data_IF_467539121330
#
_entry.id   IF_467539121330
#
_cell.length_a   1.000
_cell.length_b   1.000
_cell.length_c   1.000
_cell.angle_alpha   90.00
_cell.angle_beta   90.00
_cell.angle_gamma   90.00
#
_symmetry.space_group_name_H-M   'P 1'
#
loop_
_entity.id
_entity.type
_entity.pdbx_description
1 polymer ?
#
# COMPACT_ATOMS: atom_id res chain seq x y z
N UNK A 1 24.39 -19.25 1.18
CA UNK A 1 23.31 -20.01 -0.26
C UNK A 1 22.24 -19.41 -0.07
N UNK A 2 21.62 -18.27 -0.61
CA UNK A 2 20.47 -18.03 -1.15
C UNK A 2 18.81 -17.38 -0.19
N UNK A 3 19.29 -16.74 0.84
CA UNK A 3 18.18 -15.63 1.66
C UNK A 3 17.36 -15.13 1.24
N UNK A 4 17.58 -14.28 -0.01
CA UNK A 4 16.82 -13.45 -1.06
C UNK A 4 15.34 -14.03 -1.35
N UNK A 5 15.57 -15.27 -1.27
CA UNK A 5 14.53 -15.82 -2.18
C UNK A 5 12.75 -15.85 -0.96
N UNK A 6 12.88 -16.50 0.21
CA UNK A 6 12.21 -16.24 1.57
C UNK A 6 11.18 -15.02 1.91
N UNK A 7 11.80 -13.71 1.12
CA UNK A 7 10.74 -12.62 1.52
C UNK A 7 10.53 -11.77 -0.02
N UNK A 8 10.20 -13.32 -0.72
CA UNK A 8 9.82 -12.86 -2.16
C UNK A 8 8.20 -13.28 -2.01
N UNK A 9 7.10 -12.87 -2.51
CA UNK A 9 6.05 -13.48 -2.81
C UNK A 9 5.37 -13.33 -4.53
N UNK A 10 4.49 -13.75 -5.09
CA UNK A 10 4.28 -13.75 -6.44
C UNK A 10 2.64 -13.44 -6.20
N UNK A 11 2.24 -12.27 -6.69
CA UNK A 11 0.75 -12.47 -7.17
C UNK A 11 0.02 -13.22 -8.35
N UNK A 12 -1.22 -13.75 -7.91
CA UNK A 12 -2.12 -14.74 -8.95
C UNK A 12 -3.20 -14.13 -9.18
N UNK A 13 -3.62 -14.16 -10.16
CA UNK A 13 -5.15 -13.77 -10.77
C UNK A 13 -5.92 -14.89 -11.16
N UNK A 14 -6.70 -14.92 -10.70
CA UNK A 14 -8.12 -15.76 -11.64
C UNK A 14 -9.19 -15.07 -12.03
N UNK A 15 -9.93 -15.43 -12.54
CA UNK A 15 -11.38 -14.74 -12.86
C UNK A 15 -12.39 -15.84 -12.61
N UNK A 16 -13.05 -15.07 -11.80
CA UNK A 16 -14.43 -16.21 -11.54
C UNK A 16 -15.55 -16.43 -12.43
N UNK A 17 -15.04 -17.76 -12.72
CA UNK A 17 -15.38 -18.30 -13.72
C UNK A 17 -14.63 -18.94 -14.73
N UNK A 18 -13.47 -18.48 -14.27
CA UNK A 18 -12.44 -19.20 -15.12
C UNK A 18 -11.54 -20.56 -14.28
N UNK A 19 -11.03 -21.44 -14.56
CA UNK A 19 -10.08 -22.51 -14.41
C UNK A 19 -9.05 -22.01 -14.60
N UNK A 20 -8.54 -21.33 -15.13
CA UNK A 20 -7.38 -20.28 -15.42
C UNK A 20 -6.72 -19.19 -14.60
N UNK A 21 -5.85 -19.71 -13.71
CA UNK A 21 -4.79 -18.92 -13.05
C UNK A 21 -3.88 -18.23 -14.16
N UNK A 22 -3.87 -17.10 -13.47
CA UNK A 22 -2.79 -15.84 -14.30
C UNK A 22 -1.88 -15.48 -13.22
N UNK A 23 -0.37 -15.48 -13.94
CA UNK A 23 0.33 -14.45 -12.85
C UNK A 23 -0.01 -13.34 -13.09
N UNK A 24 -0.35 -12.31 -12.53
CA UNK A 24 -0.17 -10.74 -12.34
C UNK A 24 1.14 -9.93 -11.97
N UNK A 25 1.32 -9.14 -13.35
CA UNK A 25 2.85 -8.33 -13.18
C UNK A 25 2.18 -7.18 -13.48
N UNK A 26 3.28 -5.83 -12.88
CA UNK A 26 3.52 -4.40 -13.37
C UNK A 26 4.22 -4.56 -14.23
N UNK A 27 4.23 -3.03 -15.11
CA UNK A 27 5.16 -2.82 -16.03
C UNK A 27 5.69 -2.08 -15.17
N UNK A 28 7.38 -1.24 -15.67
CA UNK A 28 8.09 -0.08 -15.30
C UNK A 28 7.07 1.52 -14.86
N UNK A 29 5.71 1.90 -15.97
CA UNK A 29 4.89 1.94 -16.03
C UNK A 29 4.13 2.03 -14.96
N UNK A 30 3.61 0.69 -14.04
CA UNK A 30 2.28 0.66 -13.61
C UNK A 30 1.55 0.26 -13.99
N UNK A 31 1.59 -0.14 -15.12
CA UNK A 31 0.74 -0.84 -15.83
C UNK A 31 0.15 -2.47 -15.42
N UNK A 32 -0.84 -2.60 -15.16
CA UNK A 32 -1.06 -4.16 -14.55
C UNK A 32 -1.31 -5.04 -15.62
N UNK A 33 -0.37 -6.19 -15.95
CA UNK A 33 -0.60 -7.53 -16.77
C UNK A 33 -0.99 -8.49 -16.29
N UNK A 34 -1.31 -9.72 -16.84
CA UNK A 34 -1.72 -10.57 -16.49
C UNK A 34 -0.82 -11.97 -17.75
N UNK A 35 -0.46 -13.09 -16.97
CA UNK A 35 0.94 -13.96 -17.74
C UNK A 35 0.13 -15.11 -17.26
N UNK A 36 0.20 -16.44 -18.15
CA UNK A 36 0.11 -18.04 -17.74
C UNK A 36 0.83 -18.47 -17.29
N UNK A 37 0.64 -19.21 -15.64
CA UNK A 37 2.00 -19.81 -14.77
C UNK A 37 2.26 -20.66 -15.40
N UNK A 38 2.42 -20.97 -16.67
CA UNK A 38 2.94 -22.54 -17.16
C UNK A 38 4.32 -22.20 -17.87
N UNK A 39 4.36 -20.50 -18.29
CA UNK A 39 5.78 -20.40 -19.20
C UNK A 39 7.33 -20.26 -18.44
N UNK A 40 8.29 -20.67 -19.17
CA UNK A 40 9.96 -20.67 -18.53
C UNK A 40 10.26 -19.60 -18.08
N UNK A 41 9.85 -18.18 -19.03
CA UNK A 41 10.17 -16.99 -18.39
C UNK A 41 8.64 -15.95 -18.49
N UNK A 42 8.27 -16.48 -17.16
CA UNK A 42 7.27 -15.69 -16.62
C UNK A 42 8.30 -14.66 -15.99
N UNK A 43 7.71 -13.45 -16.22
CA UNK A 43 7.72 -12.52 -15.42
C UNK A 43 6.88 -12.56 -14.44
N UNK A 44 7.38 -12.40 -13.04
CA UNK A 44 6.25 -12.52 -11.83
C UNK A 44 6.59 -11.37 -10.91
N UNK A 45 5.48 -11.02 -11.02
CA UNK A 45 5.60 -9.52 -9.59
C UNK A 45 5.97 -9.98 -8.53
N UNK A 46 7.78 -10.37 -8.57
CA UNK A 46 7.81 -10.52 -7.08
C UNK A 46 7.66 -8.86 -5.98
N UNK A 47 6.89 -9.12 -5.42
CA UNK A 47 6.40 -8.58 -3.84
C UNK A 47 7.10 -8.77 -2.50
N UNK A 48 8.11 -7.68 -2.61
CA UNK A 48 8.74 -7.64 -1.17
C UNK A 48 7.47 -8.06 0.40
N UNK A 49 7.66 -8.56 1.20
CA UNK A 49 7.07 -8.22 2.50
C UNK A 49 6.84 -6.77 3.38
N UNK A 50 7.60 -6.10 2.53
CA UNK A 50 8.11 -4.84 2.90
C UNK A 50 7.49 -3.77 1.91
N UNK A 51 7.10 -4.06 0.63
CA UNK A 51 6.88 -3.50 -0.42
C UNK A 51 5.32 -2.71 -0.61
N UNK A 52 5.05 -1.47 -0.87
CA UNK A 52 3.98 -1.12 -1.20
C UNK A 52 3.46 -1.38 -2.92
N UNK A 53 4.51 -2.64 -3.69
CA UNK A 53 4.18 -3.08 -5.09
C UNK A 53 2.50 -3.63 -4.91
N UNK A 54 2.21 -4.55 -3.80
CA UNK A 54 0.57 -5.05 -4.26
C UNK A 54 0.02 -3.81 -4.32
N UNK A 55 -0.40 -2.65 -3.03
CA UNK A 55 -0.53 -1.75 -3.11
C UNK A 55 -1.21 -0.53 -4.15
N UNK A 56 0.30 -0.64 -5.04
CA UNK A 56 0.33 0.19 -5.81
C UNK A 56 -0.29 -0.54 -7.31
N UNK A 57 -0.19 -1.82 -7.68
CA UNK A 57 -0.99 -2.55 -8.54
C UNK A 57 -2.31 -3.15 -8.05
N UNK A 58 -2.63 -3.22 -6.39
CA UNK A 58 -4.36 -3.01 -6.57
C UNK A 58 -4.87 -1.51 -7.27
N UNK A 59 -4.52 -0.61 -7.01
CA UNK A 59 -4.93 0.75 -7.19
C UNK A 59 -5.23 0.78 -8.38
N UNK A 60 -3.65 0.61 -9.53
CA UNK A 60 -4.18 0.44 -11.09
C UNK A 60 -4.95 -0.56 -11.34
N UNK A 61 -5.00 -1.99 -10.70
CA UNK A 61 -5.68 -2.52 -11.34
C UNK A 61 -7.48 -2.18 -10.88
N UNK A 62 -7.80 -1.87 -10.03
CA UNK A 62 -9.04 -0.96 -9.90
C UNK A 62 -9.56 -0.05 -10.52
N UNK A 63 -8.44 0.63 -11.17
CA UNK A 63 -8.90 1.98 -12.01
C UNK A 63 -9.18 1.48 -13.31
N UNK A 64 -8.03 0.33 -13.51
CA UNK A 64 -8.28 -0.08 -15.22
C UNK A 64 -9.28 -1.06 -15.41
N UNK A 65 -9.68 -1.92 -14.16
CA UNK A 65 -10.44 -3.11 -14.16
C UNK A 65 -11.66 -2.27 -13.66
N UNK A 66 -12.97 -2.12 -14.66
CA UNK A 66 -14.12 -1.71 -14.29
C UNK A 66 -14.80 -2.81 -12.97
N UNK A 67 -14.52 -3.86 -13.56
CA UNK A 67 -15.38 -4.66 -12.50
C UNK A 67 -13.93 -5.95 -11.46
N UNK A 68 -13.31 -5.15 -10.16
CA UNK A 68 -12.42 -5.63 -10.01
C UNK A 68 -13.08 -7.06 -8.86
N UNK A 69 -13.74 -7.74 -9.23
CA UNK A 69 -14.89 -7.95 -7.57
C UNK A 69 -14.49 -9.38 -8.40
N UNK A 70 -14.69 -9.61 -9.83
CA UNK A 70 -15.02 -10.77 -10.66
C UNK A 70 -13.27 -11.47 -10.71
N UNK A 71 -12.27 -10.49 -9.89
CA UNK A 71 -10.86 -11.05 -10.03
C UNK A 71 -10.48 -11.82 -8.49
N UNK A 72 -10.46 -12.78 -8.21
CA UNK A 72 -9.25 -13.43 -7.23
C UNK A 72 -8.14 -13.55 -7.45
N UNK A 73 -7.20 -12.95 -6.38
CA UNK A 73 -6.01 -12.99 -6.09
C UNK A 73 -5.66 -13.85 -5.21
N UNK A 74 -4.51 -14.45 -5.38
CA UNK A 74 -3.71 -15.23 -4.26
C UNK A 74 -2.40 -14.72 -3.89
N UNK A 75 -1.96 -14.70 -2.74
CA UNK A 75 -0.90 -14.33 -2.62
C UNK A 75 0.21 -15.84 -2.38
N UNK A 76 1.18 -16.08 -3.26
CA UNK A 76 2.18 -17.78 -3.47
C UNK A 76 3.25 -16.93 -2.55
N UNK A 77 3.93 -17.30 -2.07
CA UNK A 77 5.39 -17.42 -1.68
C UNK A 77 6.38 -17.79 -2.90
N UNK A 78 7.88 -17.20 -3.27
CA UNK A 78 7.85 -17.38 -4.37
C UNK A 78 8.92 -18.71 -4.66
N UNK A 79 9.14 -19.10 -3.65
CA UNK A 79 9.88 -20.25 -2.84
C UNK A 79 8.95 -21.41 -3.54
N UNK A 80 7.92 -21.11 -3.23
CA UNK A 80 6.95 -22.38 -3.57
C UNK A 80 5.90 -22.38 -4.24
N UNK A 81 6.35 -21.52 -4.90
CA UNK A 81 5.04 -20.92 -6.37
C UNK A 81 4.89 -21.94 -7.40
N UNK A 82 5.69 -23.24 -7.60
CA UNK A 82 5.30 -24.31 -8.27
C UNK A 82 4.34 -25.05 -7.45
N UNK A 83 4.51 -25.58 -6.11
CA UNK A 83 3.49 -26.14 -5.47
C UNK A 83 2.21 -25.82 -5.03
N UNK A 84 2.45 -24.16 -4.64
CA UNK A 84 0.73 -23.49 -4.42
C UNK A 84 0.26 -23.58 -5.50
N UNK A 85 0.42 -23.19 -6.68
CA UNK A 85 0.07 -23.22 -7.94
C UNK A 85 -0.74 -24.25 -8.20
N UNK A 86 0.40 -25.49 -8.47
CA UNK A 86 -0.42 -26.77 -8.64
C UNK A 86 -1.84 -27.08 -7.55
N UNK A 87 -1.28 -26.83 -6.28
CA UNK A 87 -2.41 -26.98 -5.12
C UNK A 87 -3.58 -26.17 -5.57
N UNK A 88 -3.36 -25.11 -5.90
CA UNK A 88 -4.44 -24.12 -5.95
C UNK A 88 -5.13 -24.33 -7.73
N UNK A 89 -4.85 -25.16 -8.44
CA UNK A 89 -4.95 -25.52 -9.55
C UNK A 89 -5.99 -27.04 -9.08
N UNK A 90 -5.44 -27.75 -8.14
CA UNK A 90 -6.06 -28.92 -7.60
C UNK A 90 -7.68 -28.58 -7.12
N UNK A 91 -7.29 -27.35 -5.95
CA UNK A 91 -8.38 -26.95 -4.96
C UNK A 91 -9.72 -26.51 -6.23
N UNK A 92 -9.53 -25.49 -7.00
CA UNK A 92 -9.91 -25.25 -8.07
C UNK A 92 -10.70 -26.53 -8.87
N UNK A 93 -10.32 -27.79 -9.27
CA UNK A 93 -10.79 -28.54 -9.52
C UNK A 93 -11.81 -29.57 -8.72
N UNK A 94 -11.16 -29.36 -7.06
CA UNK A 94 -11.92 -30.33 -6.01
C UNK A 94 -12.11 -29.38 -5.12
N UNK A 95 -13.04 -28.04 -5.56
CA UNK A 95 -13.65 -27.37 -4.37
C UNK A 95 -14.70 -28.07 -3.49
N UNK A 96 -15.22 -29.45 -4.00
CA UNK A 96 -15.83 -30.15 -2.99
C UNK A 96 -15.02 -30.19 -1.24
N UNK A 97 -14.09 -30.14 -1.01
CA UNK A 97 -13.00 -30.49 -0.08
C UNK A 97 -13.17 -29.46 0.42
N UNK A 98 -13.04 -28.80 2.22
CA UNK A 98 -12.38 -28.05 3.11
C UNK A 98 -11.70 -27.80 2.99
N UNK A 99 -10.98 -28.32 2.97
CA UNK A 99 -8.87 -28.35 3.31
C UNK A 99 -8.83 -27.26 1.66
N UNK A 100 -8.92 -27.65 0.85
CA UNK A 100 -8.88 -26.74 -0.67
C UNK A 100 -9.41 -25.77 0.20
N UNK A 101 -10.51 -25.72 0.41
CA UNK A 101 -11.20 -24.12 0.03
C UNK A 101 -11.08 -23.49 1.35
N UNK A 102 -10.66 -23.81 2.48
CA UNK A 102 -9.85 -23.10 3.42
C UNK A 102 -8.22 -22.91 3.07
N UNK A 103 -7.33 -23.92 2.13
CA UNK A 103 -6.13 -23.25 1.50
C UNK A 103 -6.33 -22.15 0.39
N UNK A 104 -7.53 -22.04 -0.28
CA UNK A 104 -7.79 -21.09 -1.45
C UNK A 104 -8.01 -19.47 0.20
N UNK A 105 -9.01 -20.06 0.85
CA UNK A 105 -8.99 -18.76 1.24
C UNK A 105 -7.88 -18.02 2.76
N UNK A 106 -6.62 -19.20 2.65
CA UNK A 106 -6.09 -18.53 3.65
C UNK A 106 -4.94 -17.56 2.65
N UNK A 107 -4.61 -18.25 1.30
CA UNK A 107 -4.12 -17.68 0.25
C UNK A 107 -4.88 -16.62 -0.33
N UNK A 108 -5.88 -16.25 -0.15
CA UNK A 108 -6.78 -15.27 -1.11
C UNK A 108 -6.43 -14.11 -0.63
N UNK A 109 -6.36 -12.82 -1.25
CA UNK A 109 -6.05 -11.42 -0.96
C UNK A 109 -7.38 -10.54 -1.30
N UNK A 110 -8.04 -9.90 -0.38
CA UNK A 110 -8.61 -9.23 -0.93
C UNK A 110 -8.00 -8.03 -1.64
N UNK A 111 -8.02 -7.25 -2.58
CA UNK A 111 -7.70 -5.99 -2.78
C UNK A 111 -7.80 -4.68 -2.19
N UNK A 112 -9.53 -4.59 -1.38
CA UNK A 112 -9.92 -3.77 -1.26
C UNK A 112 -9.25 -3.43 0.34
N UNK A 113 -8.92 -4.81 1.12
CA UNK A 113 -7.61 -4.39 2.30
C UNK A 113 -6.80 -3.90 1.82
N UNK A 114 -6.03 -3.80 0.53
CA UNK A 114 -4.77 -2.84 0.66
C UNK A 114 -4.86 -1.76 0.31
N UNK A 115 -6.07 -1.23 -0.67
CA UNK A 115 -6.45 -0.25 -0.71
C UNK A 115 -6.38 0.57 0.36
N UNK A 116 -7.42 -0.09 1.51
CA UNK A 116 -8.07 0.71 2.69
C UNK A 116 -6.76 0.50 3.69
N UNK A 117 -5.17 0.06 3.47
CA UNK A 117 -4.17 0.46 3.97
C UNK A 117 -3.59 1.08 3.48
N UNK A 118 -3.58 1.28 2.23
CA UNK A 118 -2.89 2.34 1.37
C UNK A 118 -3.28 3.85 1.99
N UNK A 119 -4.71 3.71 1.87
CA UNK A 119 -5.50 5.04 2.26
C UNK A 119 -5.32 5.57 3.79
N UNK A 120 -5.60 4.32 4.62
CA UNK A 120 -4.61 4.22 6.31
C UNK A 120 -3.40 4.71 5.96
N UNK A 121 -2.43 4.10 5.29
CA UNK A 121 -0.89 4.35 5.73
C UNK A 121 -0.26 5.91 5.19
N UNK A 122 -1.25 6.07 3.66
CA UNK A 122 -1.20 8.12 3.18
C UNK A 122 -1.56 8.75 4.62
N UNK A 123 -2.89 8.10 5.15
CA UNK A 123 -3.43 9.00 6.26
C UNK A 123 -2.34 8.38 7.60
N UNK A 124 -1.60 7.80 7.90
CA UNK A 124 -0.97 7.82 8.78
C UNK A 124 0.46 8.18 8.64
N UNK A 125 0.22 8.75 7.21
CA UNK A 125 1.69 9.58 6.98
C UNK A 125 0.86 11.10 7.00
N UNK A 126 -0.16 11.01 7.32
CA UNK A 126 -0.81 12.16 7.81
C UNK A 126 -1.58 12.31 9.41
N UNK A 127 -1.15 11.24 9.66
CA UNK A 127 -2.23 10.90 11.32
C UNK A 127 -1.35 11.67 12.31
N UNK A 128 -0.45 12.63 12.16
CA UNK A 128 -0.75 13.53 12.83
C UNK A 128 -1.59 14.71 12.16
N UNK A 129 -2.61 14.52 12.57
CA UNK A 129 -3.86 15.49 12.32
C UNK A 129 -5.08 15.06 12.74
N UNK A 130 -4.98 15.49 14.63
CA UNK A 130 -6.21 16.00 14.80
C UNK A 130 -6.64 17.23 14.06
N UNK A 131 -7.74 16.71 14.11
CA UNK A 131 -8.39 18.20 13.01
C UNK A 131 -8.68 19.70 13.58
N UNK A 132 -7.38 19.76 14.51
CA UNK A 132 -6.78 21.47 14.25
C UNK A 132 -5.34 21.71 14.36
N UNK A 133 -4.49 20.75 13.88
CA UNK A 133 -2.83 20.76 13.97
C UNK A 133 -2.27 21.94 13.18
N UNK A 134 -1.89 22.45 13.25
CA UNK A 134 -0.44 23.36 12.74
C UNK A 134 0.43 22.27 12.07
N UNK A 135 0.47 22.72 11.23
CA UNK A 135 2.03 21.79 10.47
C UNK A 135 3.07 21.77 11.15
N UNK A 136 3.51 22.64 12.12
CA UNK A 136 4.52 22.33 12.91
C UNK A 136 3.22 22.40 14.59
N UNK A 137 4.14 21.65 15.52
CA UNK A 137 3.50 21.69 16.11
C UNK A 137 4.11 22.37 17.49
N UNK A 138 3.01 23.41 18.05
CA UNK A 138 3.96 24.30 18.93
C UNK A 138 4.48 23.88 19.67
N UNK A 139 4.30 23.16 20.50
CA UNK A 139 5.31 22.33 21.69
C UNK A 139 6.67 21.72 21.27
N UNK A 140 6.57 22.10 19.75
CA UNK A 140 8.23 21.73 18.60
C UNK A 140 8.88 22.92 19.24
N UNK A 141 8.34 23.85 18.83
CA UNK A 141 8.71 25.49 18.56
C UNK A 141 9.91 25.39 19.63
N UNK A 142 10.97 26.05 19.54
CA UNK A 142 12.14 26.52 20.31
C UNK A 142 12.00 27.74 20.81
N UNK A 143 10.61 28.36 21.38
CA UNK A 143 10.07 29.34 22.05
C UNK A 143 11.26 30.71 22.91
N UNK A 144 11.91 29.74 23.47
CA UNK A 144 13.34 30.31 24.21
C UNK A 144 14.47 31.16 23.46
N UNK A 145 14.32 30.22 22.01
CA UNK A 145 15.23 30.84 20.80
C UNK A 145 14.96 32.26 20.46
N UNK A 146 13.37 32.37 20.42
CA UNK A 146 12.41 33.35 19.06
C UNK A 146 12.54 34.31 20.48
N UNK A 147 12.17 34.26 21.57
CA UNK A 147 12.31 35.30 22.97
C UNK A 147 13.79 35.93 23.10
N UNK A 148 14.53 35.23 22.54
CA UNK A 148 15.96 36.39 21.90
C UNK A 148 16.18 37.38 21.23
N UNK A 149 15.26 36.69 19.79
CA UNK A 149 14.84 37.28 18.89
C UNK A 149 13.80 38.25 19.05
N UNK A 150 13.58 38.76 20.33
CA UNK A 150 12.28 39.90 20.62
C UNK A 150 10.73 39.08 19.83
N UNK A 151 10.46 37.55 19.80
CA UNK A 151 9.47 36.98 19.12
C UNK A 151 8.87 36.37 20.18
N UNK A 152 7.84 36.56 20.87
CA UNK A 152 7.24 36.00 22.29
C UNK A 152 5.81 35.34 21.55
N UNK A 153 5.49 34.00 21.94
CA UNK A 153 4.49 32.96 21.31
C UNK A 153 3.38 34.05 21.73
N UNK A 154 3.18 35.15 22.63
CA UNK A 154 1.85 35.57 22.83
C UNK A 154 1.69 37.14 21.89
N UNK A 155 3.37 37.70 21.45
CA UNK A 155 3.11 38.56 20.67
C UNK A 155 2.45 38.00 19.04
N UNK A 156 2.74 36.78 18.80
CA UNK A 156 2.69 35.90 17.35
C UNK A 156 0.90 35.76 17.82
N UNK A 157 0.41 35.42 19.13
CA UNK A 157 -0.97 35.47 18.75
C UNK A 157 -2.13 36.66 18.63
N UNK A 158 -1.48 37.94 19.46
CA UNK A 158 -1.99 39.40 19.25
C UNK A 158 -1.73 39.41 17.59
N UNK A 159 -0.78 39.23 16.87
CA UNK A 159 -0.60 39.83 15.51
C UNK A 159 -1.28 38.69 14.33
N UNK A 160 -1.45 37.86 14.92
CA UNK A 160 -2.46 36.42 14.00
C UNK A 160 -1.62 35.89 13.27
N UNK A 161 0.22 35.99 13.77
CA UNK A 161 0.82 35.66 13.00
C UNK A 161 1.28 33.78 13.44
N UNK A 162 0.96 33.91 14.89
CA UNK A 162 0.89 32.36 15.36
C UNK A 162 0.40 31.59 14.05
N UNK A 163 -0.38 31.46 14.18
CA UNK A 163 -1.64 30.59 13.12
C UNK A 163 -0.28 30.44 11.43
N UNK A 164 0.03 31.55 11.04
CA UNK A 164 0.81 31.47 10.12
C UNK A 164 2.25 30.57 10.05
N UNK A 165 3.10 30.98 11.06
CA UNK A 165 3.91 30.73 11.63
C UNK A 165 4.16 28.64 11.51
N UNK A 166 3.09 28.40 12.19
CA UNK A 166 2.68 27.38 12.31
C UNK A 166 2.19 26.34 11.41
N UNK A 167 1.86 27.15 10.32
CA UNK A 167 1.31 26.81 9.03
C UNK A 167 2.46 26.73 7.82
N UNK A 168 3.53 26.80 8.17
CA UNK A 168 4.72 27.31 6.75
C UNK A 168 4.16 28.49 6.17
N UNK A 169 3.55 29.59 6.56
CA UNK A 169 3.54 30.87 5.96
C UNK A 169 4.28 31.80 6.51
N UNK A 170 4.75 32.64 5.40
CA UNK A 170 5.26 34.12 5.80
C UNK A 170 4.63 34.77 7.09
N UNK A 171 5.28 34.61 7.77
CA UNK A 171 4.51 35.87 9.44
C UNK A 171 5.66 37.15 8.85
N UNK A 172 4.95 38.04 9.07
CA UNK A 172 5.18 39.53 9.13
C UNK A 172 5.73 40.21 10.38
N UNK A 173 6.84 39.58 10.94
CA UNK A 173 7.86 39.87 12.11
C UNK A 173 8.44 41.03 12.01
N UNK A 174 8.50 41.91 11.32
CA UNK A 174 9.25 43.04 10.91
C UNK A 174 8.24 44.22 11.26
N UNK A 175 7.54 44.75 12.54
CA UNK A 175 7.20 46.14 12.45
C UNK A 175 7.95 47.11 11.48
N UNK A 176 7.32 47.64 10.50
CA UNK A 176 8.17 49.07 9.93
C UNK A 176 8.16 50.19 10.68
#
# INVERSE_FOLDING_TARGET
MDEKLKDQDVLLVREKGSNELQVANMDKEGKVKSAKPEGENLDLLKIDKHGNILENFFENFMRQVKEPTRFEFFRVPAEKFKETVQKLQDAFKNPDKPENKEFLDLHRIDPEDFLKKQAQSKEQSQAQTPANAYAIDPNKVQWDKLEKFGITREGLEKTGNLDKLLNYQKTDLMPV
#
